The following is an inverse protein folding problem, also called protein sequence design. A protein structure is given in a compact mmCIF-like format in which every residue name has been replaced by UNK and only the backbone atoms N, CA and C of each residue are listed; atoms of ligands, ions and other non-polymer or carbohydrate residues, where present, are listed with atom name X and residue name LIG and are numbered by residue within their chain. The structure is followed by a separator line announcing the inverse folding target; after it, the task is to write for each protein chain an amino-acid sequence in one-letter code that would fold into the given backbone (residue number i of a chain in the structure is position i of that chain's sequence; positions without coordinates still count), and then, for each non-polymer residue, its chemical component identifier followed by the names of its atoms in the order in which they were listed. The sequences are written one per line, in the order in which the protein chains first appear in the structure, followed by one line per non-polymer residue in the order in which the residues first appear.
data_IF_005807808738
#
_entry.id   IF_005807808738
#
_cell.length_a   1.000
_cell.length_b   1.000
_cell.length_c   1.000
_cell.angle_alpha   90.00
_cell.angle_beta   90.00
_cell.angle_gamma   90.00
#
_symmetry.space_group_name_H-M   'P 1'
#
loop_
_entity.id
_entity.type
_entity.pdbx_description
1 polymer ?
#
# COMPACT_ATOMS: atom_id res chain seq x y z
N UNK A 1 11.52 45.93 -2.57
CA UNK A 1 10.32 46.82 -2.10
C UNK A 1 10.12 46.50 -0.70
N UNK A 2 9.85 47.54 -0.27
CA UNK A 2 9.65 47.66 1.59
C UNK A 2 7.94 47.62 1.21
N UNK A 3 7.04 46.59 1.93
CA UNK A 3 5.79 46.89 2.48
C UNK A 3 6.02 47.37 3.61
N UNK A 4 5.40 48.48 4.44
CA UNK A 4 5.16 48.74 5.52
C UNK A 4 6.60 48.83 5.99
N UNK A 5 7.82 48.97 6.07
CA UNK A 5 8.88 48.90 6.23
C UNK A 5 9.43 47.49 6.74
N UNK A 6 9.03 46.67 6.26
CA UNK A 6 9.45 44.93 6.29
C UNK A 6 9.08 44.71 4.71
N UNK A 7 10.64 43.91 4.78
CA UNK A 7 10.80 43.74 3.29
C UNK A 7 10.17 42.25 2.70
N UNK A 8 9.44 43.03 1.18
CA UNK A 8 8.47 41.79 0.71
C UNK A 8 8.52 40.47 0.93
N UNK A 9 10.52 40.11 0.88
CA UNK A 9 10.80 38.88 1.22
C UNK A 9 10.45 38.41 1.84
N UNK A 10 10.30 38.63 3.55
CA UNK A 10 10.14 38.19 4.84
C UNK A 10 9.13 37.83 4.95
N UNK A 11 8.02 38.98 3.96
CA UNK A 11 6.29 38.45 4.25
C UNK A 11 6.26 37.25 3.37
N UNK A 12 6.58 36.91 2.18
CA UNK A 12 6.68 36.60 1.44
C UNK A 12 7.01 35.03 1.79
N UNK A 13 7.73 34.78 3.01
CA UNK A 13 8.96 33.62 3.63
C UNK A 13 7.98 33.75 4.65
N UNK A 14 7.33 34.07 5.69
CA UNK A 14 6.31 34.12 6.43
C UNK A 14 5.07 32.91 5.75
N UNK A 15 4.83 33.97 4.76
CA UNK A 15 3.53 33.32 4.28
C UNK A 15 3.29 31.96 3.69
N UNK A 16 4.66 31.37 3.13
CA UNK A 16 5.24 30.38 2.59
C UNK A 16 5.04 29.44 3.80
N UNK A 17 6.07 29.30 4.71
CA UNK A 17 6.13 28.96 5.81
C UNK A 17 5.22 28.33 6.83
N UNK A 18 4.16 29.66 6.88
CA UNK A 18 2.68 29.38 7.25
C UNK A 18 1.94 28.42 6.72
N UNK A 19 1.44 28.33 5.30
CA UNK A 19 0.96 27.62 4.47
C UNK A 19 1.70 25.94 3.79
N UNK A 20 2.67 25.82 4.45
CA UNK A 20 4.07 24.89 4.18
C UNK A 20 3.15 24.47 6.20
N UNK A 21 3.44 24.87 6.67
CA UNK A 21 3.11 24.55 7.99
C UNK A 21 1.74 23.90 8.19
N UNK A 22 0.75 24.62 7.94
CA UNK A 22 -0.67 24.45 7.73
C UNK A 22 -0.99 23.01 7.06
N UNK A 23 -0.43 22.83 5.77
CA UNK A 23 -0.42 21.75 5.22
C UNK A 23 0.11 20.75 5.80
N UNK A 24 1.11 20.20 6.48
CA UNK A 24 1.89 19.51 6.95
C UNK A 24 0.95 18.96 8.34
N UNK A 25 0.17 20.10 9.06
CA UNK A 25 -0.70 19.98 9.91
C UNK A 25 -2.00 19.09 9.44
N UNK A 26 -2.55 19.72 8.82
CA UNK A 26 -3.87 18.91 8.06
C UNK A 26 -3.64 17.49 7.67
N UNK A 27 -1.98 17.40 6.72
CA UNK A 27 -1.53 15.73 6.52
C UNK A 27 -1.87 14.93 7.90
N UNK A 28 -1.46 15.42 8.79
CA UNK A 28 -0.91 15.00 9.77
C UNK A 28 -2.12 14.24 10.66
N UNK A 29 -3.27 15.28 10.99
CA UNK A 29 -4.69 15.08 11.31
C UNK A 29 -4.78 13.83 10.86
N UNK A 30 -4.99 14.10 8.90
CA UNK A 30 -5.88 12.98 8.20
C UNK A 30 -5.40 11.82 8.48
N UNK A 31 -4.09 11.56 8.59
CA UNK A 31 -3.11 9.93 8.86
C UNK A 31 -3.54 9.52 10.31
N UNK A 32 -3.52 10.59 11.27
CA UNK A 32 -3.88 10.16 12.83
C UNK A 32 -5.72 9.17 12.69
N UNK A 33 -6.19 10.19 11.77
CA UNK A 33 -7.73 9.75 11.72
C UNK A 33 -8.36 8.83 10.71
N UNK A 34 -7.31 7.95 9.87
CA UNK A 34 -7.42 7.00 8.94
C UNK A 34 -6.60 6.23 9.74
N UNK A 35 -5.48 6.10 10.95
CA UNK A 35 -4.98 5.04 11.55
C UNK A 35 -6.02 4.73 12.93
N UNK A 36 -6.57 5.75 13.02
CA UNK A 36 -7.66 5.55 13.78
C UNK A 36 -8.55 5.04 13.55
N UNK A 37 -9.17 4.68 11.98
CA UNK A 37 -10.41 4.03 11.60
C UNK A 37 -9.74 2.98 11.08
N UNK A 38 -8.84 2.73 10.40
CA UNK A 38 -8.24 1.33 10.05
C UNK A 38 -7.57 0.43 11.17
N UNK A 39 -6.99 0.91 12.36
CA UNK A 39 -7.42 -0.15 13.58
C UNK A 39 -8.92 -0.40 13.86
N UNK A 40 -9.72 0.68 14.28
CA UNK A 40 -11.31 0.36 14.43
C UNK A 40 -11.68 -0.86 13.28
N UNK A 41 -11.66 -0.62 11.84
CA UNK A 41 -12.23 -1.82 11.08
C UNK A 41 -11.21 -3.48 11.00
N UNK A 42 -10.33 -3.09 11.62
CA UNK A 42 -9.40 -4.29 11.70
C UNK A 42 -9.48 -5.25 13.10
N UNK A 43 -9.76 -4.35 14.21
CA UNK A 43 -9.71 -4.96 15.48
C UNK A 43 -11.76 -4.99 15.48
N UNK A 44 -12.36 -4.96 14.81
CA UNK A 44 -13.59 -4.84 15.12
C UNK A 44 -14.75 -5.71 13.78
N UNK A 45 -13.69 -5.95 12.96
CA UNK A 45 -14.11 -6.58 11.30
C UNK A 45 -12.79 -7.54 10.73
N UNK A 46 -12.07 -6.86 10.52
CA UNK A 46 -11.01 -7.63 9.51
C UNK A 46 -10.67 -9.22 10.53
N UNK A 47 -10.09 -8.88 11.63
CA UNK A 47 -9.36 -10.14 12.63
C UNK A 47 -10.45 -10.92 12.99
N UNK A 48 -12.03 -10.38 13.55
CA UNK A 48 -13.18 -11.54 13.45
C UNK A 48 -13.07 -12.62 12.40
N UNK A 49 -13.31 -11.65 11.32
CA UNK A 49 -13.33 -12.45 10.22
C UNK A 49 -12.43 -13.13 9.53
N UNK A 50 -11.60 -12.76 9.52
CA UNK A 50 -10.76 -13.89 9.12
C UNK A 50 -10.21 -14.91 9.97
N UNK A 51 -10.17 -14.74 11.47
CA UNK A 51 -10.31 -16.10 12.16
C UNK A 51 -11.49 -16.44 12.40
N UNK A 52 -12.62 -16.22 11.98
CA UNK A 52 -13.70 -17.58 11.58
C UNK A 52 -13.67 -17.90 10.35
N UNK A 53 -13.42 -17.48 9.37
CA UNK A 53 -13.37 -17.91 7.87
C UNK A 53 -12.34 -18.65 7.72
N UNK A 54 -10.97 -18.31 8.76
CA UNK A 54 -9.92 -19.47 8.75
C UNK A 54 -10.41 -21.08 9.23
N UNK A 55 -11.26 -21.16 10.46
CA UNK A 55 -11.97 -22.00 10.65
C UNK A 55 -12.68 -22.59 9.80
N UNK A 56 -13.55 -21.84 9.47
CA UNK A 56 -14.58 -22.60 8.49
C UNK A 56 -13.57 -23.34 6.96
N UNK A 57 -12.46 -22.75 6.70
CA UNK A 57 -11.87 -23.58 5.72
C UNK A 57 -11.05 -24.29 6.20
N UNK A 58 -10.40 -24.47 7.49
CA UNK A 58 -9.81 -25.68 7.83
C UNK A 58 -10.52 -26.74 8.18
N UNK A 59 -12.05 -26.30 8.87
CA UNK A 59 -13.10 -27.49 8.49
C UNK A 59 -13.12 -28.80 7.69
N UNK A 60 -12.30 -29.70 8.40
CA UNK A 60 -12.95 -30.77 7.00
C UNK A 60 -14.18 -31.48 7.02
N UNK A 61 -14.79 -31.43 7.89
CA UNK A 61 -16.76 -32.00 8.23
C UNK A 61 -17.18 -31.31 7.77
N UNK A 62 -18.18 -31.65 5.95
CA UNK A 62 -19.05 -31.05 5.49
C UNK A 62 -20.31 -30.04 6.66
N UNK A 63 -20.77 -31.53 7.69
CA UNK A 63 -21.88 -30.40 7.93
C UNK A 63 -21.65 -29.76 9.04
N UNK A 64 -20.27 -29.35 9.96
CA UNK A 64 -19.89 -28.61 10.42
C UNK A 64 -19.18 -27.33 9.73
N UNK A 65 -18.99 -27.48 8.42
CA UNK A 65 -18.51 -26.90 7.58
C UNK A 65 -19.74 -25.47 7.57
N UNK A 66 -20.74 -25.89 6.72
CA UNK A 66 -22.13 -25.51 6.72
C UNK A 66 -22.74 -24.86 7.70
N UNK A 67 -22.78 -25.62 9.20
CA UNK A 67 -23.21 -24.73 9.94
C UNK A 67 -22.66 -24.02 10.23
N UNK A 68 -21.58 -23.84 10.53
CA UNK A 68 -20.34 -22.66 10.70
C UNK A 68 -20.80 -21.39 9.83
N UNK A 69 -20.87 -22.23 8.35
CA UNK A 69 -21.19 -20.50 7.09
C UNK A 69 -22.44 -20.16 7.61
N UNK A 70 -23.35 -20.67 8.19
CA UNK A 70 -24.76 -20.34 8.47
C UNK A 70 -24.65 -19.04 10.04
N UNK A 71 -23.78 -19.62 10.67
CA UNK A 71 -23.46 -18.76 11.80
C UNK A 71 -22.42 -17.56 11.34
N UNK A 72 -21.65 -17.28 10.55
CA UNK A 72 -21.30 -16.31 10.24
C UNK A 72 -21.66 -15.50 9.23
N UNK A 73 -22.60 -15.97 7.98
CA UNK A 73 -23.59 -15.30 7.51
C UNK A 73 -24.86 -14.49 8.48
N UNK A 74 -25.18 -14.97 9.44
CA UNK A 74 -26.29 -14.48 10.57
C UNK A 74 -25.07 -13.50 11.73
N UNK A 75 -24.17 -13.61 11.93
CA UNK A 75 -23.31 -12.82 12.93
C UNK A 75 -23.14 -11.30 11.78
N UNK A 76 -22.51 -11.38 10.47
CA UNK A 76 -22.10 -10.53 10.11
C UNK A 76 -23.53 -9.39 9.62
N UNK A 77 -24.79 -10.56 9.47
CA UNK A 77 -25.66 -9.91 8.89
C UNK A 77 -26.72 -8.98 9.42
N UNK A 78 -26.53 -8.98 11.19
CA UNK A 78 -27.26 -8.42 12.17
C UNK A 78 -27.38 -7.09 11.51
N UNK A 79 -28.35 -6.18 12.37
CA UNK A 79 -28.29 -4.87 12.23
C UNK A 79 -27.46 -4.18 13.07
N UNK A 80 -26.82 -4.84 14.13
CA UNK A 80 -25.71 -4.18 15.25
C UNK A 80 -24.37 -5.02 14.50
N UNK A 81 -24.37 -5.56 12.89
CA UNK A 81 -23.08 -5.97 12.87
C UNK A 81 -22.40 -4.51 12.17
N UNK A 82 -21.05 -4.76 12.55
CA UNK A 82 -20.30 -3.50 12.28
C UNK A 82 -19.23 -3.70 11.11
N UNK A 83 -20.09 -4.69 9.98
CA UNK A 83 -19.75 -4.72 8.54
C UNK A 83 -19.56 -3.77 7.80
N UNK A 84 -19.85 -2.17 7.68
CA UNK A 84 -20.10 -1.25 7.19
C UNK A 84 -18.51 -0.57 7.78
N UNK A 85 -17.79 -1.08 8.46
CA UNK A 85 -16.74 -0.77 8.61
C UNK A 85 -15.67 -1.15 7.32
N UNK A 86 -15.69 -2.23 6.98
CA UNK A 86 -15.09 -2.43 5.45
C UNK A 86 -15.13 -1.47 4.37
N UNK A 87 -14.27 -0.82 4.36
CA UNK A 87 -13.96 0.32 3.42
C UNK A 87 -13.96 -0.22 1.98
N UNK A 88 -13.76 -1.68 2.02
CA UNK A 88 -13.61 -2.16 0.78
C UNK A 88 -14.97 -2.35 0.34
N UNK A 89 -15.75 -1.71 -0.98
CA UNK A 89 -17.17 -1.33 -1.26
C UNK A 89 -17.38 -3.33 -2.10
N UNK A 90 -16.21 -3.13 -2.95
CA UNK A 90 -16.57 -4.51 -3.51
C UNK A 90 -16.48 -5.45 -2.63
N UNK A 91 -15.54 -5.80 -1.40
CA UNK A 91 -15.78 -6.74 -0.29
C UNK A 91 -17.21 -6.92 0.02
N UNK A 92 -17.88 -5.92 0.56
CA UNK A 92 -18.95 -5.50 0.93
C UNK A 92 -19.87 -6.18 0.40
N UNK A 93 -20.06 -6.15 -1.23
CA UNK A 93 -20.76 -6.02 -2.15
C UNK A 93 -21.31 -7.77 -2.21
N UNK A 94 -19.45 -8.56 -2.00
CA UNK A 94 -19.12 -9.68 -2.26
C UNK A 94 -20.03 -10.33 -1.36
N UNK A 95 -19.80 -10.19 0.13
CA UNK A 95 -20.76 -10.37 1.36
C UNK A 95 -21.77 -10.34 1.25
N UNK A 96 -22.43 -9.60 0.40
CA UNK A 96 -23.98 -9.73 -0.01
C UNK A 96 -24.46 -10.38 -0.96
N UNK A 97 -23.39 -10.70 -2.02
CA UNK A 97 -24.05 -11.81 -2.86
C UNK A 97 -23.85 -13.02 -1.96
N UNK A 98 -22.90 -13.52 -1.04
CA UNK A 98 -22.64 -14.26 -0.29
C UNK A 98 -23.77 -14.71 0.52
N UNK A 99 -24.52 -13.78 1.17
CA UNK A 99 -25.25 -14.01 1.60
C UNK A 99 -26.56 -14.57 0.81
N UNK A 100 -27.00 -13.84 -0.18
CA UNK A 100 -27.95 -14.27 -1.34
C UNK A 100 -28.04 -15.73 -1.31
N UNK A 101 -26.32 -16.59 -2.06
CA UNK A 101 -25.88 -17.74 -1.93
C UNK A 101 -26.52 -18.96 -0.71
N UNK A 102 -25.99 -18.20 0.08
CA UNK A 102 -26.49 -18.93 1.77
C UNK A 102 -28.04 -19.41 1.27
N UNK A 103 -28.91 -18.32 1.73
CA UNK A 103 -29.79 -18.21 1.58
C UNK A 103 -30.49 -19.10 0.08
N UNK A 104 -30.38 -19.25 -0.52
CA UNK A 104 -31.02 -20.10 -1.78
C UNK A 104 -30.27 -21.58 -1.52
N UNK A 105 -29.00 -21.59 -0.94
CA UNK A 105 -28.70 -22.74 -0.53
C UNK A 105 -29.88 -24.02 0.45
N UNK A 106 -29.93 -22.71 1.49
CA UNK A 106 -30.99 -22.94 2.27
C UNK A 106 -32.09 -23.22 2.07
N UNK A 107 -32.73 -22.94 0.71
CA UNK A 107 -34.23 -23.43 0.64
C UNK A 107 -33.94 -24.29 -0.64
N UNK A 108 -32.78 -24.61 -1.58
CA UNK A 108 -32.98 -25.52 -2.70
C UNK A 108 -31.36 -25.97 -2.13
N UNK A 109 -31.39 -27.09 -1.20
CA UNK A 109 -30.31 -28.02 -0.67
C UNK A 109 -29.67 -28.65 -1.67
N UNK A 110 -28.92 -28.76 -2.92
CA UNK A 110 -28.73 -29.06 -4.14
C UNK A 110 -27.26 -28.89 -4.30
N UNK A 111 -26.29 -30.17 -4.82
CA UNK A 111 -24.96 -30.09 -5.13
C UNK A 111 -24.45 -28.53 -5.39
N UNK A 112 -25.25 -28.11 -6.82
CA UNK A 112 -24.70 -26.91 -7.57
C UNK A 112 -24.71 -25.78 -6.57
N UNK A 113 -25.78 -25.39 -5.48
CA UNK A 113 -25.64 -24.21 -4.15
C UNK A 113 -24.49 -24.32 -3.50
N UNK A 114 -24.38 -25.69 -3.20
CA UNK A 114 -23.50 -25.77 -2.02
C UNK A 114 -22.23 -25.64 -2.93
N UNK A 115 -21.63 -26.41 -3.61
CA UNK A 115 -20.69 -25.87 -4.41
C UNK A 115 -20.71 -24.04 -4.59
N UNK A 116 -21.24 -23.48 -5.04
CA UNK A 116 -21.31 -21.98 -5.35
C UNK A 116 -21.02 -21.76 -3.55
N UNK A 117 -21.63 -21.53 -3.36
CA UNK A 117 -21.66 -21.54 -1.25
C UNK A 117 -20.11 -21.25 -1.28
N UNK A 118 -19.90 -22.72 -1.13
CA UNK A 118 -18.36 -22.78 -0.83
C UNK A 118 -17.17 -22.15 -1.64
N UNK A 119 -17.54 -21.54 -2.28
CA UNK A 119 -16.57 -21.05 -3.79
C UNK A 119 -16.71 -19.75 -3.63
N UNK A 120 -17.64 -18.90 -3.42
CA UNK A 120 -17.97 -17.93 -2.55
C UNK A 120 -17.25 -17.73 -0.95
N UNK A 121 -17.05 -18.66 -0.41
CA UNK A 121 -16.78 -18.19 0.79
C UNK A 121 -15.06 -18.56 1.12
N UNK A 122 -14.65 -19.47 0.11
CA UNK A 122 -13.09 -19.39 -0.35
C UNK A 122 -12.30 -18.17 -0.91
N UNK A 123 -13.77 -17.39 -2.19
CA UNK A 123 -13.46 -16.01 -2.25
C UNK A 123 -13.49 -14.86 -1.26
N UNK A 124 -14.45 -14.79 -0.35
CA UNK A 124 -14.29 -14.03 1.02
C UNK A 124 -12.81 -14.00 1.41
N UNK A 125 -12.86 -15.40 1.67
CA UNK A 125 -11.92 -15.84 2.76
C UNK A 125 -10.28 -15.06 2.08
N UNK A 126 -9.93 -14.77 1.06
CA UNK A 126 -8.84 -14.80 0.11
C UNK A 126 -9.20 -13.29 0.09
N UNK A 127 -10.21 -12.16 0.02
CA UNK A 127 -10.40 -11.19 0.13
C UNK A 127 -10.00 -10.54 1.88
N UNK A 128 -10.60 -11.35 2.46
CA UNK A 128 -10.28 -10.98 4.12
C UNK A 128 -8.84 -10.80 4.52
N UNK A 129 -8.26 -11.99 4.41
CA UNK A 129 -6.74 -12.15 4.32
C UNK A 129 -6.05 -11.43 4.05
N UNK A 130 -6.20 -10.70 2.62
CA UNK A 130 -5.35 -9.39 2.20
C UNK A 130 -5.67 -8.27 2.74
N UNK A 131 -7.25 -7.69 3.38
CA UNK A 131 -7.37 -6.77 3.90
C UNK A 131 -6.72 -6.63 5.35
N UNK A 132 -6.82 -8.22 5.93
CA UNK A 132 -6.34 -8.30 7.48
C UNK A 132 -4.80 -8.05 7.62
N UNK A 133 -3.95 -8.66 6.89
CA UNK A 133 -2.63 -8.57 6.58
C UNK A 133 -1.94 -6.78 6.36
N UNK A 134 -2.62 -6.53 5.02
CA UNK A 134 -2.40 -4.87 4.56
C UNK A 134 -2.58 -4.45 5.99
N UNK A 135 -4.03 -4.20 6.58
CA UNK A 135 -4.10 -3.11 7.49
C UNK A 135 -3.08 -3.54 9.14
N UNK A 136 -2.96 -5.01 9.39
CA UNK A 136 -1.91 -5.24 10.18
C UNK A 136 -0.53 -4.86 9.70
N UNK A 137 -0.24 -4.76 8.43
CA UNK A 137 0.90 -4.22 8.31
C UNK A 137 1.43 -2.84 8.06
N UNK A 138 0.37 -1.97 7.84
CA UNK A 138 0.21 -0.96 8.12
C UNK A 138 0.04 0.23 9.53
N UNK A 139 -0.98 -0.78 10.09
CA UNK A 139 -0.39 -0.39 11.90
C UNK A 139 0.92 -0.82 12.34
N UNK A 140 1.42 -1.94 12.45
CA UNK A 140 2.76 -2.25 12.56
C UNK A 140 4.05 -1.45 12.45
N UNK A 141 4.04 -1.30 11.32
CA UNK A 141 4.53 0.34 10.89
C UNK A 141 4.82 1.21 11.05
N UNK A 142 3.54 1.66 11.40
CA UNK A 142 3.16 2.98 11.95
C UNK A 142 4.01 2.72 13.08
N UNK A 143 3.83 1.72 14.10
CA UNK A 143 4.21 1.65 15.43
C UNK A 143 5.75 1.26 15.72
N UNK A 144 6.51 0.59 14.60
CA UNK A 144 7.51 0.50 14.32
C UNK A 144 8.46 1.77 13.78
N UNK A 145 8.01 2.72 12.92
CA UNK A 145 7.93 4.14 12.94
C UNK A 145 8.06 5.02 14.15
N UNK A 146 7.41 4.87 14.77
CA UNK A 146 6.68 5.89 16.25
C UNK A 146 7.82 5.20 17.45
N UNK A 147 8.20 4.05 17.58
CA UNK A 147 9.34 3.30 18.12
C UNK A 147 10.65 4.10 17.77
N UNK A 148 10.69 3.91 16.61
CA UNK A 148 12.22 4.31 16.22
C UNK A 148 11.81 6.19 16.22
N UNK A 149 10.97 6.52 15.88
CA UNK A 149 11.23 7.90 16.31
C UNK A 149 11.26 8.09 17.00
N UNK A 150 10.73 8.25 18.41
CA UNK A 150 10.77 8.36 19.83
C UNK A 150 11.96 7.97 20.44
N UNK A 151 12.19 6.24 20.39
CA UNK A 151 12.81 5.93 21.00
C UNK A 151 14.87 6.00 20.48
N UNK A 152 15.19 6.00 19.44
CA UNK A 152 15.96 6.36 18.50
C UNK A 152 16.79 7.21 19.31
N UNK A 153 17.99 7.74 18.98
CA UNK A 153 18.90 8.68 19.40
C UNK A 153 18.59 9.67 18.65
N UNK A 154 18.09 10.82 18.84
CA UNK A 154 17.48 12.10 18.30
C UNK A 154 18.19 12.82 16.67
N UNK A 155 19.54 12.52 16.86
CA UNK A 155 20.34 12.90 15.94
C UNK A 155 19.89 11.55 15.08
N UNK A 156 20.05 10.61 14.98
CA UNK A 156 19.27 9.52 13.62
C UNK A 156 17.91 9.71 13.26
N UNK A 157 17.21 10.61 14.13
CA UNK A 157 15.65 10.37 13.68
C UNK A 157 15.70 11.58 12.79
N UNK A 158 16.45 13.04 13.06
CA UNK A 158 16.48 14.25 12.34
C UNK A 158 17.26 14.12 10.70
N UNK A 159 18.13 13.10 11.13
CA UNK A 159 19.03 12.59 10.23
C UNK A 159 18.22 12.29 8.67
N UNK A 160 17.85 11.09 9.30
CA UNK A 160 16.57 9.76 8.80
C UNK A 160 15.77 11.11 7.78
N UNK A 161 14.55 11.80 8.72
CA UNK A 161 14.04 12.92 8.18
C UNK A 161 14.66 13.83 6.69
N UNK A 162 16.17 13.95 7.60
CA UNK A 162 16.64 14.80 6.35
C UNK A 162 16.38 14.05 5.02
N UNK A 163 17.38 12.97 5.07
CA UNK A 163 17.27 11.94 3.71
C UNK A 163 15.90 11.80 3.08
N UNK A 164 15.42 11.94 4.04
CA UNK A 164 13.48 11.18 3.26
C UNK A 164 13.19 12.76 2.82
N UNK A 165 13.26 13.76 3.48
CA UNK A 165 13.10 15.63 2.40
C UNK A 165 13.74 15.10 1.35
N UNK A 166 15.43 15.21 1.06
CA UNK A 166 16.81 15.19 0.12
C UNK A 166 15.91 14.08 -1.09
N UNK A 167 15.51 12.88 -0.42
CA UNK A 167 14.12 11.96 -1.30
C UNK A 167 13.41 12.31 -2.15
N UNK A 168 12.58 12.65 -1.72
CA UNK A 168 11.72 13.54 -2.03
C UNK A 168 11.83 15.06 -2.81
N UNK A 169 12.67 15.83 -2.70
CA UNK A 169 13.43 16.32 -3.58
C UNK A 169 14.13 15.97 -4.73
N UNK A 170 14.91 14.96 -4.71
CA UNK A 170 15.70 14.29 -5.99
C UNK A 170 14.29 13.54 -7.05
N UNK A 171 13.25 13.21 -6.83
CA UNK A 171 12.46 12.77 -7.79
C UNK A 171 11.46 14.18 -7.88
N UNK A 172 11.58 15.26 -7.14
CA UNK A 172 11.30 16.05 -7.84
C UNK A 172 12.15 16.96 -8.96
N UNK A 173 13.34 16.99 -8.78
CA UNK A 173 14.37 16.84 -9.19
C UNK A 173 14.30 16.38 -10.70
N UNK A 174 13.95 14.89 -10.75
CA UNK A 174 13.58 13.85 -11.85
C UNK A 174 12.28 14.32 -12.72
N UNK A 175 11.38 14.60 -12.04
CA UNK A 175 10.12 15.41 -13.17
C UNK A 175 10.76 16.61 -13.41
N UNK A 176 11.30 17.68 -13.21
CA UNK A 176 11.63 18.74 -13.75
C UNK A 176 12.77 18.44 -14.54
N UNK A 177 13.84 17.41 -14.62
CA UNK A 177 14.40 17.44 -15.80
C UNK A 177 13.69 16.67 -17.11
N UNK A 178 12.84 15.81 -16.76
CA UNK A 178 11.94 15.16 -17.42
C UNK A 178 11.14 16.07 -18.77
N UNK A 179 10.38 17.04 -17.75
CA UNK A 179 9.83 18.28 -18.34
C UNK A 179 10.64 18.88 -19.24
N UNK A 180 11.92 19.50 -18.57
CA UNK A 180 13.28 20.27 -19.50
C UNK A 180 13.57 19.37 -20.60
N UNK A 181 13.78 18.21 -20.56
CA UNK A 181 13.97 16.85 -21.71
C UNK A 181 12.81 16.88 -22.72
N UNK A 182 11.65 17.10 -22.12
CA UNK A 182 10.36 17.37 -22.83
C UNK A 182 10.40 18.69 -23.96
N UNK A 183 10.22 19.78 -23.13
CA UNK A 183 10.31 21.00 -23.99
C UNK A 183 11.85 20.76 -25.13
N UNK A 184 12.86 20.18 -24.78
CA UNK A 184 13.94 20.78 -25.77
C UNK A 184 13.59 19.63 -26.97
N UNK A 185 12.77 18.55 -26.86
CA UNK A 185 12.50 18.00 -27.89
C UNK A 185 11.32 18.67 -28.71
N UNK A 186 10.27 19.30 -27.84
CA UNK A 186 9.35 20.17 -28.86
C UNK A 186 9.94 21.59 -29.79
N UNK A 187 11.19 21.72 -29.04
CA UNK A 187 11.87 22.86 -29.64
C UNK A 187 12.29 22.19 -30.99
N UNK A 188 13.33 21.47 -30.95
CA UNK A 188 13.53 20.82 -32.07
C UNK A 188 12.62 20.75 -32.97
N UNK A 189 11.89 20.22 -32.85
CA UNK A 189 10.49 20.18 -34.09
C UNK A 189 10.16 21.08 -34.37
N UNK A 190 10.04 22.54 -33.53
CA UNK A 190 9.15 24.14 -33.47
C UNK A 190 9.63 25.02 -32.86
N UNK A 191 10.65 25.42 -33.60
CA UNK A 191 11.69 26.33 -32.79
C UNK A 191 11.12 27.63 -32.40
N UNK A 192 11.08 27.81 -30.96
CA UNK A 192 10.49 29.23 -30.71
C UNK A 192 11.66 30.19 -30.02
N UNK A 193 11.51 31.34 -30.54
CA UNK A 193 12.67 32.62 -30.79
C UNK A 193 13.21 33.00 -29.88
N UNK A 194 12.47 32.49 -28.26
CA UNK A 194 12.40 32.87 -26.74
C UNK A 194 13.10 31.93 -26.13
N UNK A 195 13.58 31.01 -26.05
CA UNK A 195 14.53 29.71 -26.02
C UNK A 195 16.11 30.06 -25.65
N UNK A 196 16.19 30.29 -23.94
CA UNK A 196 18.35 30.42 -23.82
C UNK A 196 18.83 29.85 -25.18
N UNK A 197 20.00 30.69 -25.15
CA UNK A 197 21.11 29.45 -26.26
C UNK A 197 21.53 28.28 -25.20
N UNK A 198 22.05 28.13 -24.00
CA UNK A 198 22.44 27.20 -23.04
C UNK A 198 21.49 26.18 -22.80
N UNK A 199 20.00 26.24 -23.53
CA UNK A 199 19.09 25.21 -23.60
C UNK A 199 19.23 24.09 -24.68
N UNK A 200 20.45 23.22 -24.92
CA UNK A 200 20.48 22.62 -26.12
C UNK A 200 20.22 21.11 -25.65
N UNK A 201 19.75 20.05 -26.35
CA UNK A 201 19.39 18.66 -25.95
C UNK A 201 20.45 18.20 -25.56
N UNK A 202 22.29 18.33 -25.22
CA UNK A 202 23.12 17.88 -24.40
C UNK A 202 23.17 18.28 -23.05
N UNK A 203 22.80 19.36 -23.19
CA UNK A 203 22.49 19.92 -21.91
C UNK A 203 21.12 18.87 -21.10
N UNK A 204 20.11 19.21 -21.50
CA UNK A 204 19.11 18.20 -21.03
C UNK A 204 19.45 16.52 -21.05
N UNK A 205 19.38 16.00 -21.72
CA UNK A 205 20.12 14.94 -21.58
C UNK A 205 21.17 14.67 -20.21
N UNK A 206 22.35 15.66 -19.92
CA UNK A 206 23.11 15.51 -19.19
C UNK A 206 22.17 16.12 -18.11
N UNK A 207 21.09 16.32 -17.19
CA UNK A 207 20.32 17.26 -16.37
C UNK A 207 19.69 15.53 -16.32
N UNK A 208 18.76 14.99 -17.38
CA UNK A 208 18.19 13.85 -16.64
C UNK A 208 19.31 12.73 -16.36
N UNK A 209 20.39 12.44 -16.77
CA UNK A 209 21.37 11.87 -16.08
C UNK A 209 21.82 11.77 -15.05
N UNK A 210 22.21 13.01 -14.67
CA UNK A 210 22.47 13.30 -13.15
C UNK A 210 21.40 13.37 -12.25
N UNK A 211 20.02 13.38 -13.00
CA UNK A 211 18.70 13.40 -11.72
C UNK A 211 18.39 11.71 -11.74
N UNK A 212 18.85 10.85 -12.76
CA UNK A 212 18.63 9.29 -12.51
C UNK A 212 19.56 8.85 -11.78
N UNK A 213 20.98 9.35 -11.85
CA UNK A 213 22.11 9.38 -10.37
C UNK A 213 21.71 9.68 -8.90
N UNK A 214 21.41 10.61 -8.71
CA UNK A 214 20.83 11.35 -7.75
C UNK A 214 19.66 10.60 -7.46
N UNK A 215 18.79 10.72 -8.03
CA UNK A 215 17.64 9.62 -7.61
C UNK A 215 18.02 8.06 -7.32
N UNK A 216 18.74 7.71 -8.05
CA UNK A 216 19.49 6.03 -7.81
C UNK A 216 19.83 6.32 -6.28
N UNK A 217 20.86 6.82 -6.24
CA UNK A 217 21.69 7.30 -4.77
C UNK A 217 20.77 7.43 -3.68
N UNK A 218 19.66 8.32 -3.55
CA UNK A 218 18.65 8.52 -2.59
C UNK A 218 17.82 7.49 -2.39
N UNK A 219 17.54 6.64 -3.47
CA UNK A 219 16.90 5.18 -3.42
C UNK A 219 17.08 4.38 -2.55
N UNK A 220 18.84 4.14 -2.81
CA UNK A 220 19.10 3.63 -1.64
C UNK A 220 19.40 4.10 -0.02
N UNK A 221 19.81 5.08 0.46
CA UNK A 221 19.25 5.40 1.78
C UNK A 221 18.12 5.53 1.96
N UNK A 222 17.09 5.42 1.23
CA UNK A 222 16.11 5.46 1.86
C UNK A 222 15.12 3.85 2.22
N UNK A 223 15.86 2.47 1.37
CA UNK A 223 15.82 1.56 1.67
C UNK A 223 16.64 1.32 2.63
N UNK A 224 17.80 1.63 3.74
CA UNK A 224 18.48 1.31 4.34
C UNK A 224 17.91 2.00 5.59
N UNK A 225 17.04 3.38 5.46
CA UNK A 225 16.59 3.88 6.86
C UNK A 225 14.83 3.43 6.94
N UNK A 226 14.36 3.31 5.98
CA UNK A 226 12.54 2.92 6.28
C UNK A 226 12.74 1.24 6.47
N UNK A 227 12.70 1.38 7.63
CA UNK A 227 12.23 0.02 8.50
C UNK A 227 11.22 -0.48 7.88
N UNK A 228 10.71 -1.57 6.51
CA UNK A 228 9.64 -2.12 6.15
C UNK A 228 8.88 -3.33 6.90
N UNK A 229 7.82 -3.64 7.60
CA UNK A 229 7.51 -5.03 7.73
C UNK A 229 8.16 -5.32 6.02
N UNK A 230 8.93 -6.40 5.98
CA UNK A 230 9.20 -7.61 4.95
C UNK A 230 8.27 -8.50 5.13
N UNK A 231 7.46 -8.28 5.36
CA UNK A 231 6.49 -9.64 5.14
C UNK A 231 6.61 -10.38 3.35
N UNK A 232 7.16 -11.64 3.12
CA UNK A 232 7.52 -11.83 1.56
C UNK A 232 6.12 -11.77 1.22
N UNK A 233 5.77 -11.46 0.08
CA UNK A 233 4.37 -11.22 -0.84
C UNK A 233 4.26 -12.55 -1.24
N UNK A 234 2.80 -12.67 -1.20
CA UNK A 234 2.22 -14.41 -1.78
C UNK A 234 2.70 -14.89 -3.19
N UNK A 235 3.35 -13.72 -3.83
CA UNK A 235 4.15 -13.91 -5.31
C UNK A 235 5.82 -14.40 -5.20
N UNK A 236 6.14 -14.10 -4.12
CA UNK A 236 7.76 -14.33 -4.11
C UNK A 236 7.72 -15.41 -3.35
N UNK A 237 6.44 -15.50 -2.33
CA UNK A 237 6.78 -16.97 -1.38
C UNK A 237 6.26 -18.06 -2.63
N UNK A 238 5.29 -17.61 -3.68
CA UNK A 238 4.66 -18.62 -4.57
C UNK A 238 6.04 -19.07 -5.45
N UNK A 239 6.65 -17.78 -5.97
CA UNK A 239 7.96 -17.94 -7.14
C UNK A 239 9.03 -19.10 -6.44
N UNK A 240 9.44 -18.81 -4.96
CA UNK A 240 10.71 -19.61 -4.15
C UNK A 240 10.12 -21.19 -4.21
N UNK A 241 9.08 -21.05 -3.75
CA UNK A 241 7.95 -22.61 -4.19
C UNK A 241 8.01 -23.06 -5.34
N UNK A 242 8.10 -22.11 -6.58
CA UNK A 242 8.06 -22.88 -7.76
C UNK A 242 9.55 -23.08 -7.76
N UNK A 243 10.52 -22.27 -7.38
CA UNK A 243 12.14 -22.41 -7.51
C UNK A 243 12.12 -23.61 -6.87
N UNK A 244 11.99 -23.45 -5.47
CA UNK A 244 12.40 -24.98 -4.64
C UNK A 244 11.88 -25.85 -5.74
N UNK A 245 11.21 -26.31 -6.13
CA UNK A 245 10.24 -27.43 -6.62
C UNK A 245 11.20 -27.69 -8.10
N UNK A 246 11.32 -26.87 -8.63
CA UNK A 246 12.50 -26.51 -9.92
C UNK A 246 14.01 -27.46 -9.45
N UNK A 247 14.61 -26.88 -8.55
CA UNK A 247 15.54 -27.43 -8.51
C UNK A 247 15.65 -28.47 -7.78
N UNK A 248 14.63 -29.45 -6.92
CA UNK A 248 14.03 -30.59 -6.30
C UNK A 248 14.21 -31.36 -7.94
N UNK A 249 13.53 -31.57 -8.84
CA UNK A 249 13.18 -31.68 -9.73
C UNK A 249 14.46 -32.01 -10.69
N UNK A 250 15.07 -31.10 -10.28
CA UNK A 250 16.35 -30.90 -11.40
C UNK A 250 18.04 -32.08 -10.20
N UNK A 251 17.38 -32.09 -9.49
CA UNK A 251 18.39 -32.91 -8.40
C UNK A 251 17.72 -34.41 -8.51
N UNK A 252 16.83 -34.78 -8.65
CA UNK A 252 16.16 -36.37 -8.48
C UNK A 252 15.61 -36.64 -10.16
N UNK A 253 16.64 -35.80 -10.89
CA UNK A 253 16.02 -36.34 -12.23
C UNK A 253 17.96 -36.95 -12.90
N UNK A 254 19.04 -36.56 -12.02
CA UNK A 254 20.35 -36.99 -11.98
C UNK A 254 20.18 -38.55 -11.66
N UNK A 255 19.75 -39.07 -10.46
CA UNK A 255 19.40 -39.85 -9.70
C UNK A 255 19.28 -41.40 -10.70
N UNK A 256 18.05 -40.95 -11.77
CA UNK A 256 17.65 -41.77 -13.38
C UNK A 256 18.44 -42.35 -14.09
N UNK A 257 19.87 -41.67 -14.27
CA UNK A 257 20.62 -41.76 -15.41
C UNK A 257 21.98 -42.38 -14.83
N UNK A 258 22.24 -42.99 -13.80
CA UNK A 258 23.92 -43.92 -13.05
C UNK A 258 23.32 -45.15 -12.97
#
# INVERSE_FOLDING_TARGET
MKIWGIDLSVIIVALVTAYIGYQFNLRSKKRETFLKELGASYNEIYSPMFEQLSLIIETEEKSEKLRMIGIFVQEYSNKDSKIRLIASSFILDYFHKLKRVYFKYIQEENRVNERELLEMVNGLYSMIEDEYWNAHDIIYEDHKQFISDTFSNPFFVILSNIFRIVYHFSVFVFWISVVILYFTITQLISPVEWFPKWWNITNAFLFILLAIMFMGIMMMFKEILIKKNRRESKFVKNLKKKIKRFFVKVSNGEERTS
#
